data_IF_621174407571
#
_entry.id   IF_621174407571
#
_cell.length_a   1.000
_cell.length_b   1.000
_cell.length_c   1.000
_cell.angle_alpha   90.00
_cell.angle_beta   90.00
_cell.angle_gamma   90.00
#
_symmetry.space_group_name_H-M   'P 1'
#
loop_
_entity.id
_entity.type
_entity.pdbx_description
1 polymer ?
#
# COMPACT_ATOMS: atom_id res chain seq x y z
N UNK A 1 -12.43 -19.27 -0.96
CA UNK A 1 -11.25 -17.81 -0.79
C UNK A 1 -11.38 -17.72 -2.49
N UNK A 2 -11.53 -16.60 -2.53
CA UNK A 2 -11.65 -16.17 -4.19
C UNK A 2 -9.85 -15.72 -4.31
N UNK A 3 -9.81 -16.30 -5.63
CA UNK A 3 -7.97 -16.19 -5.77
C UNK A 3 -8.44 -14.73 -6.83
N UNK A 4 -7.75 -13.60 -6.04
CA UNK A 4 -7.68 -12.63 -7.06
C UNK A 4 -6.25 -12.23 -7.34
N UNK A 5 -6.20 -12.11 -8.91
CA UNK A 5 -4.99 -11.55 -9.56
C UNK A 5 -4.65 -10.42 -9.93
N UNK A 6 -3.82 -9.62 -9.32
CA UNK A 6 -3.37 -8.35 -10.20
C UNK A 6 -2.77 -8.05 -11.49
N UNK A 7 -3.65 -7.41 -12.20
CA UNK A 7 -2.96 -7.32 -13.61
C UNK A 7 -2.83 -5.88 -14.09
N UNK A 8 -1.28 -5.63 -14.35
CA UNK A 8 -0.58 -4.37 -15.22
C UNK A 8 -1.30 -3.83 -16.02
N UNK A 9 -2.06 -3.12 -16.06
CA UNK A 9 -3.23 -2.39 -17.32
C UNK A 9 -2.07 -1.18 -17.71
N UNK A 10 -0.69 -1.20 -18.20
CA UNK A 10 -0.01 -0.14 -17.93
C UNK A 10 0.93 0.71 -16.98
N UNK A 11 1.80 1.79 -17.07
CA UNK A 11 2.45 2.49 -16.25
C UNK A 11 1.38 4.07 -16.13
N UNK A 12 0.56 3.33 -14.75
CA UNK A 12 -0.50 4.54 -14.23
C UNK A 12 0.12 4.13 -12.65
N UNK A 13 0.00 5.26 -11.91
CA UNK A 13 0.17 5.57 -10.19
C UNK A 13 -0.42 4.57 -9.85
N UNK A 14 -0.51 3.92 -8.87
CA UNK A 14 -1.27 2.70 -7.95
C UNK A 14 -1.79 3.17 -7.02
N UNK A 15 -2.87 3.01 -6.52
CA UNK A 15 -2.93 3.14 -4.69
C UNK A 15 -3.88 1.91 -4.35
N UNK A 16 -3.93 1.45 -3.13
CA UNK A 16 -4.77 0.30 -2.87
C UNK A 16 -5.71 1.05 -2.66
N UNK A 17 -6.25 2.33 -2.22
CA UNK A 17 -7.70 2.47 -1.52
C UNK A 17 -8.18 2.37 -0.25
N UNK A 18 -8.01 1.14 0.36
CA UNK A 18 -7.77 0.68 1.52
C UNK A 18 -6.82 0.22 2.32
N UNK A 19 -6.68 0.25 3.24
CA UNK A 19 -5.55 0.10 4.80
C UNK A 19 -5.06 -1.52 3.63
N UNK A 20 -3.83 -1.40 3.48
CA UNK A 20 -2.86 -2.31 3.25
C UNK A 20 -2.18 -3.37 4.34
N UNK A 21 -2.33 -4.19 4.57
CA UNK A 21 -0.98 -5.09 5.39
C UNK A 21 -0.29 -5.68 4.72
N UNK A 22 0.92 -5.55 5.23
CA UNK A 22 2.35 -5.98 5.10
C UNK A 22 3.57 -6.59 5.56
N UNK A 23 4.58 -7.36 5.49
CA UNK A 23 5.00 -7.94 6.44
C UNK A 23 6.46 -6.93 6.16
N UNK A 24 7.54 -7.32 6.98
CA UNK A 24 8.84 -7.10 6.72
C UNK A 24 9.54 -8.24 6.44
N UNK A 25 8.79 -9.44 7.24
CA UNK A 25 9.67 -10.84 6.52
C UNK A 25 9.09 -11.22 5.63
N UNK A 26 9.40 -11.57 4.34
CA UNK A 26 9.15 -12.30 3.54
C UNK A 26 8.44 -13.58 3.52
N UNK A 27 9.22 -14.12 4.31
CA UNK A 27 8.26 -16.08 4.68
C UNK A 27 7.07 -15.45 4.84
N UNK A 28 6.66 -14.43 6.15
CA UNK A 28 5.09 -13.97 6.71
C UNK A 28 4.46 -13.55 5.49
N UNK A 29 4.93 -12.82 4.57
CA UNK A 29 4.14 -12.52 3.50
C UNK A 29 3.69 -13.47 2.73
N UNK A 30 4.45 -14.40 1.85
CA UNK A 30 4.69 -15.42 1.23
C UNK A 30 3.26 -16.70 1.40
N UNK A 31 3.20 -16.84 3.01
CA UNK A 31 2.39 -17.82 3.65
C UNK A 31 0.94 -17.20 3.67
N UNK A 32 0.28 -15.64 3.61
CA UNK A 32 -0.46 -15.55 2.76
C UNK A 32 -1.25 -16.30 1.45
N UNK A 33 0.01 -16.14 0.94
CA UNK A 33 -0.42 -16.46 -0.52
C UNK A 33 0.69 -15.85 -1.50
N UNK A 34 0.17 -16.92 -2.69
CA UNK A 34 1.55 -16.29 -3.92
C UNK A 34 1.05 -16.55 -5.64
N UNK A 35 -0.55 -16.03 -5.17
CA UNK A 35 -1.41 -15.70 -6.29
C UNK A 35 -0.94 -14.48 -6.88
N UNK A 36 -0.47 -13.41 -6.35
CA UNK A 36 0.37 -12.09 -6.42
C UNK A 36 0.86 -11.94 -5.51
N UNK A 37 2.42 -11.72 -5.37
CA UNK A 37 3.07 -11.36 -5.08
C UNK A 37 3.96 -9.62 -4.65
N UNK A 38 3.95 -8.66 -3.45
CA UNK A 38 4.29 -7.34 -4.09
C UNK A 38 5.28 -6.87 -2.88
N UNK A 39 6.44 -7.05 -3.94
CA UNK A 39 7.41 -6.07 -3.07
C UNK A 39 7.22 -4.52 -2.69
N UNK A 40 7.30 -4.34 -1.49
CA UNK A 40 6.74 -3.11 -1.43
C UNK A 40 7.29 -2.07 -0.63
N UNK A 41 8.31 -0.91 -1.25
CA UNK A 41 8.70 0.60 -1.06
C UNK A 41 8.04 1.70 -0.36
N UNK A 42 7.47 1.62 0.74
CA UNK A 42 6.45 2.54 1.08
C UNK A 42 7.37 4.04 2.07
N UNK A 43 6.88 4.92 1.88
CA UNK A 43 6.96 5.85 2.91
C UNK A 43 6.60 6.53 3.64
N UNK A 44 4.93 5.68 3.93
CA UNK A 44 3.75 6.22 4.46
C UNK A 44 3.35 5.41 5.96
N UNK A 45 3.91 4.32 5.62
CA UNK A 45 4.05 2.65 6.52
C UNK A 45 4.50 3.18 7.47
N UNK A 46 3.60 2.28 8.72
CA UNK A 46 4.23 2.28 9.71
C UNK A 46 4.07 1.04 10.13
N UNK A 47 4.79 0.38 11.24
CA UNK A 47 5.21 -0.95 11.80
C UNK A 47 4.52 -0.65 12.91
N UNK A 48 3.31 -1.51 13.02
CA UNK A 48 2.55 -1.72 14.07
C UNK A 48 2.25 -3.16 14.70
N UNK A 49 3.68 -3.78 14.48
CA UNK A 49 3.47 -5.30 15.30
C UNK A 49 3.38 -5.63 16.90
N UNK A 50 3.90 -4.32 17.71
CA UNK A 50 3.51 -4.12 19.08
C UNK A 50 1.93 -3.51 19.13
N UNK A 51 1.58 -3.37 18.80
CA UNK A 51 -0.05 -3.09 18.58
C UNK A 51 -1.07 -4.55 17.68
N UNK A 52 -0.63 -5.24 17.24
CA UNK A 52 -0.91 -6.51 16.42
C UNK A 52 -0.84 -7.48 17.03
N UNK A 53 -2.05 -8.64 17.21
CA UNK A 53 -2.51 -10.09 17.81
C UNK A 53 -1.65 -11.04 17.02
N UNK A 54 -0.66 -10.68 15.74
CA UNK A 54 0.45 -11.55 15.49
C UNK A 54 1.51 -10.72 15.23
N UNK A 55 2.45 -10.62 16.64
CA UNK A 55 3.56 -10.11 16.76
C UNK A 55 4.82 -10.13 16.00
N UNK A 56 4.87 -11.62 15.84
CA UNK A 56 5.72 -12.47 14.74
C UNK A 56 5.50 -12.10 13.08
N UNK A 57 4.28 -11.57 13.10
CA UNK A 57 4.32 -11.27 11.35
C UNK A 57 4.80 -9.76 11.00
N UNK A 58 5.45 -9.02 12.13
CA UNK A 58 6.09 -7.94 11.85
C UNK A 58 5.32 -7.13 11.19
N UNK A 59 4.35 -7.09 11.52
CA UNK A 59 2.91 -6.05 10.38
C UNK A 59 3.41 -4.53 10.46
N UNK A 60 3.49 -4.25 9.04
CA UNK A 60 3.22 -2.60 8.41
C UNK A 60 2.18 -2.69 7.76
N UNK A 61 1.54 -1.57 8.47
CA UNK A 61 0.12 -1.07 7.97
C UNK A 61 0.51 -0.06 7.06
N UNK A 62 -0.01 -0.04 5.88
CA UNK A 62 0.02 0.79 4.86
C UNK A 62 -1.32 1.52 4.68
N UNK A 63 -1.06 2.94 4.48
CA UNK A 63 -2.31 3.79 4.36
C UNK A 63 -2.97 3.83 2.36
N UNK A 64 -4.33 3.45 2.78
CA UNK A 64 -5.12 3.56 1.31
C UNK A 64 -4.59 4.54 0.14
N UNK A 65 -3.96 5.78 0.77
CA UNK A 65 -4.23 6.51 0.09
C UNK A 65 -2.71 7.41 -0.91
N UNK A 66 -1.79 6.27 -0.40
CA UNK A 66 -0.49 6.24 -0.69
C UNK A 66 -0.61 6.10 -2.33
N UNK A 67 0.65 6.98 -2.84
CA UNK A 67 0.42 6.63 -4.69
C UNK A 67 2.08 5.24 -4.77
N UNK A 68 1.54 5.38 -5.31
CA UNK A 68 3.17 4.04 -6.09
C UNK A 68 3.17 4.10 -6.90
N UNK A 69 4.89 3.77 -7.63
CA UNK A 69 4.53 3.06 -9.42
C UNK A 69 4.90 1.82 -9.40
N UNK A 70 4.38 1.11 -10.22
CA UNK A 70 4.01 -0.25 -9.88
C UNK A 70 5.39 -0.97 -11.15
N UNK A 71 6.22 -2.00 -10.84
CA UNK A 71 7.12 -2.39 -11.98
C UNK A 71 6.75 -3.98 -11.47
N UNK A 72 7.08 -4.69 -13.00
CA UNK A 72 6.72 -6.18 -12.97
C UNK A 72 8.53 -6.78 -12.48
N UNK A 73 8.19 -7.67 -11.70
CA UNK A 73 9.94 -8.17 -11.05
C UNK A 73 9.51 -9.72 -11.30
N UNK A 74 10.79 -10.43 -11.05
CA UNK A 74 11.26 -11.39 -11.28
C UNK A 74 10.37 -12.92 -10.84
N UNK A 75 9.62 -13.25 -12.03
CA UNK A 75 8.56 -14.39 -12.01
C UNK A 75 7.12 -14.04 -12.15
N UNK A 76 6.35 -14.39 -12.74
CA UNK A 76 5.14 -15.03 -12.77
C UNK A 76 4.10 -14.03 -11.90
N UNK A 77 3.05 -12.76 -12.03
CA UNK A 77 2.70 -11.91 -11.22
C UNK A 77 3.25 -11.37 -9.78
N UNK A 78 4.42 -11.21 -10.23
CA UNK A 78 5.47 -10.51 -9.14
C UNK A 78 5.42 -8.93 -8.98
N UNK A 79 5.14 -8.57 -8.26
CA UNK A 79 5.36 -6.90 -8.71
C UNK A 79 6.22 -6.17 -7.61
N UNK A 80 6.90 -4.94 -8.00
CA UNK A 80 7.76 -3.69 -7.26
C UNK A 80 6.64 -3.04 -7.03
N UNK A 81 6.75 -2.27 -5.73
CA UNK A 81 5.95 -0.95 -5.55
C UNK A 81 7.01 -0.03 -5.19
N UNK A 82 7.39 1.26 -5.52
CA UNK A 82 7.72 2.06 -4.91
C UNK A 82 7.17 3.08 -4.84
N UNK A 83 6.95 3.12 -3.49
CA UNK A 83 6.24 5.12 -3.00
C UNK A 83 6.77 6.19 -3.92
N UNK A 84 5.76 6.91 -4.14
CA UNK A 84 5.72 8.35 -5.11
C UNK A 84 6.41 9.58 -3.93
N UNK A 85 6.57 9.10 -2.81
CA UNK A 85 6.22 10.05 -1.39
C UNK A 85 5.13 11.13 -1.50
N UNK A 86 3.82 10.43 -2.24
CA UNK A 86 2.79 11.18 -2.50
C UNK A 86 1.55 10.90 -2.02
N UNK A 87 0.66 11.54 -1.44
CA UNK A 87 -0.60 10.48 -0.84
C UNK A 87 -1.79 11.34 -1.92
N UNK A 88 -2.89 10.68 -1.83
CA UNK A 88 -4.15 11.23 -2.74
C UNK A 88 -5.52 10.47 -2.02
N UNK A 89 -6.03 11.67 -1.47
CA UNK A 89 -7.69 11.36 -1.28
C UNK A 89 -8.81 12.31 -1.72
N UNK A 90 -9.39 11.28 -2.04
CA UNK A 90 -10.76 12.32 -2.92
C UNK A 90 -12.08 12.69 -1.86
N UNK A 91 -11.50 12.11 -0.55
CA UNK A 91 -12.54 11.90 0.56
C UNK A 91 -11.64 12.73 1.56
N UNK A 92 -12.06 14.23 2.18
CA UNK A 92 -11.75 14.96 3.67
C UNK A 92 -12.85 14.84 4.22
N UNK A 93 -12.80 14.69 5.59
CA UNK A 93 -13.96 14.92 5.93
C UNK A 93 -15.81 14.76 6.12
N UNK A 94 -15.64 13.36 5.46
CA UNK A 94 -16.78 12.78 4.73
C UNK A 94 -17.67 12.95 5.59
N UNK A 95 -17.66 12.57 6.94
CA UNK A 95 -18.74 12.28 7.72
C UNK A 95 -18.94 13.57 8.62
N UNK A 96 -18.53 14.89 8.19
CA UNK A 96 -18.91 16.20 8.17
C UNK A 96 -20.13 16.91 7.20
N UNK A 97 -20.07 15.66 6.59
CA UNK A 97 -20.88 16.25 4.96
C UNK A 97 -20.31 16.50 3.75
N UNK A 98 -19.07 16.72 4.27
CA UNK A 98 -18.47 16.94 2.60
C UNK A 98 -18.39 15.90 1.75
N UNK A 99 -18.75 16.48 0.25
CA UNK A 99 -18.87 15.18 -0.74
C UNK A 99 -17.25 15.19 -1.35
N UNK A 100 -17.39 13.90 -2.35
CA UNK A 100 -16.40 13.07 -2.98
C UNK A 100 -16.09 14.44 -4.01
N UNK A 101 -14.70 14.92 -3.78
CA UNK A 101 -13.62 15.53 -4.51
C UNK A 101 -13.76 15.09 -5.63
N UNK A 102 -13.67 15.35 -7.03
CA UNK A 102 -13.47 15.13 -8.32
C UNK A 102 -11.86 15.11 -8.27
N UNK A 103 -11.39 15.99 -7.75
CA UNK A 103 -9.28 16.14 -7.54
C UNK A 103 -9.30 15.62 -6.40
N UNK A 104 -8.00 15.10 -6.57
CA UNK A 104 -7.23 14.27 -5.74
C UNK A 104 -7.10 15.16 -4.71
N UNK A 105 -6.74 15.06 -3.48
CA UNK A 105 -6.19 15.99 -2.70
C UNK A 105 -4.78 14.88 -2.03
N UNK A 106 -3.82 15.57 -1.70
CA UNK A 106 -2.60 14.70 -1.29
C UNK A 106 -1.73 15.87 -0.79
N UNK A 107 -0.98 15.30 0.48
CA UNK A 107 0.23 15.64 0.78
C UNK A 107 1.55 15.15 0.34
N UNK A 108 2.84 15.58 0.45
CA UNK A 108 4.05 15.08 0.70
C UNK A 108 4.65 14.59 1.81
N UNK A 109 4.88 13.48 1.81
CA UNK A 109 6.12 12.68 2.74
C UNK A 109 6.99 13.99 3.15
N UNK A 110 6.78 14.70 4.20
CA UNK A 110 7.71 15.13 5.24
C UNK A 110 9.38 13.78 5.59
N UNK A 111 10.29 14.20 5.07
CA UNK A 111 11.57 13.73 5.57
C UNK A 111 11.54 14.27 7.52
N UNK A 112 11.68 13.13 7.82
CA UNK A 112 11.64 13.55 9.59
C UNK A 112 12.84 13.56 10.04
N UNK A 113 13.96 13.37 8.98
CA UNK A 113 15.12 13.95 9.22
C UNK A 113 15.26 15.43 8.66
N UNK A 114 14.54 16.37 8.35
CA UNK A 114 15.46 17.82 8.03
C UNK A 114 14.83 18.74 9.65
#
# INVERSE_FOLDING_TARGET
IAHTRYQLQGASPFRFGSFASSSFRREQAESFGQDTFLSIRSCFGVPIHAFSLYTEEEEVLIPGHEIFWVFPDEGSHRFVLRSTNRTCSHFNCAFLGYEKSPECRGSTGRNPHR
#
